data_IF_505980634532
#
_entry.id   IF_505980634532
#
_cell.length_a   1.000
_cell.length_b   1.000
_cell.length_c   1.000
_cell.angle_alpha   90.00
_cell.angle_beta   90.00
_cell.angle_gamma   90.00
#
_symmetry.space_group_name_H-M   'P 1'
#
loop_
_entity.id
_entity.type
_entity.pdbx_description
1 polymer ?
#
# COMPACT_ATOMS: atom_id res chain seq x y z
N UNK A 1 12.47 5.81 35.54
CA UNK A 1 12.58 5.62 34.13
C UNK A 1 11.67 5.06 33.45
N UNK A 2 11.62 4.95 32.00
CA UNK A 2 10.72 4.56 31.39
C UNK A 2 11.11 3.14 31.02
N UNK A 3 10.20 2.02 31.51
CA UNK A 3 10.65 0.49 30.84
C UNK A 3 11.36 0.53 29.19
N UNK A 4 12.40 -0.24 29.08
CA UNK A 4 13.17 -0.64 28.01
C UNK A 4 12.08 -1.44 27.06
N UNK A 5 11.61 -0.84 25.86
CA UNK A 5 11.02 -2.00 25.09
C UNK A 5 11.59 -3.02 24.40
N UNK A 6 11.65 -4.33 25.29
CA UNK A 6 12.14 -5.92 24.64
C UNK A 6 11.36 -6.28 23.79
N UNK A 7 10.04 -6.39 24.06
CA UNK A 7 8.91 -7.94 23.80
C UNK A 7 7.89 -6.90 22.50
N UNK A 8 7.17 -7.45 21.54
CA UNK A 8 6.46 -6.97 20.64
C UNK A 8 5.69 -8.12 20.43
N UNK A 9 4.45 -7.96 20.46
CA UNK A 9 3.58 -8.75 20.04
C UNK A 9 2.93 -7.99 18.56
N UNK A 10 3.05 -8.38 17.17
CA UNK A 10 2.32 -7.87 16.27
C UNK A 10 0.94 -8.82 15.19
N UNK A 11 0.11 -8.05 15.64
CA UNK A 11 -0.91 -8.54 15.26
C UNK A 11 -1.21 -8.32 13.40
N UNK A 12 -1.87 -8.58 12.65
CA UNK A 12 -2.24 -8.78 11.75
C UNK A 12 -2.09 -10.23 10.66
N UNK A 13 -2.53 -9.58 9.13
CA UNK A 13 -2.56 -10.05 7.82
C UNK A 13 -1.22 -10.26 7.76
N UNK A 14 -0.49 -11.90 7.36
CA UNK A 14 0.76 -12.09 7.20
C UNK A 14 0.76 -13.39 5.98
N UNK A 15 1.66 -13.39 4.86
CA UNK A 15 1.48 -14.78 4.50
C UNK A 15 1.23 -15.98 5.36
N UNK A 16 -0.01 -16.77 4.36
CA UNK A 16 -0.42 -17.05 3.00
C UNK A 16 -1.22 -15.59 2.31
N UNK A 17 -1.67 -15.15 3.63
CA UNK A 17 -3.02 -13.86 3.11
C UNK A 17 -2.65 -12.92 1.99
N UNK A 18 -3.57 -12.55 1.21
CA UNK A 18 -3.03 -11.86 -0.12
C UNK A 18 -3.11 -9.89 0.10
N UNK A 19 -2.55 -9.63 -0.67
CA UNK A 19 -2.33 -7.98 -0.16
C UNK A 19 -2.18 -7.23 0.10
N UNK A 20 -1.78 -5.70 -0.01
CA UNK A 20 -0.49 -4.93 0.51
C UNK A 20 -0.50 -5.01 2.18
N UNK A 21 -1.22 -5.30 2.56
CA UNK A 21 -1.49 -5.34 4.35
C UNK A 21 -0.83 -6.47 4.99
N UNK A 22 -1.10 -7.58 4.14
CA UNK A 22 -0.08 -8.88 4.55
C UNK A 22 1.23 -8.32 4.27
N UNK A 23 1.47 -7.75 3.29
CA UNK A 23 3.04 -7.59 2.57
C UNK A 23 3.51 -6.49 3.49
N UNK A 24 2.64 -5.22 3.74
CA UNK A 24 3.33 -4.75 5.02
C UNK A 24 3.43 -4.84 6.18
N UNK A 25 2.34 -5.68 7.03
CA UNK A 25 2.53 -6.21 8.20
C UNK A 25 3.90 -7.11 8.23
N UNK A 26 3.76 -8.14 7.10
CA UNK A 26 5.27 -8.88 6.87
C UNK A 26 6.48 -8.76 7.27
N UNK A 27 6.87 -7.37 6.63
CA UNK A 27 8.06 -6.70 6.14
C UNK A 27 8.10 -5.52 7.51
N UNK A 28 7.20 -5.06 8.45
CA UNK A 28 7.06 -4.84 9.16
C UNK A 28 7.56 -5.16 10.24
N UNK A 29 7.03 -6.97 10.58
CA UNK A 29 7.32 -7.60 11.59
C UNK A 29 9.05 -7.77 11.58
N UNK A 30 9.08 -8.25 9.92
CA UNK A 30 10.99 -8.76 9.73
C UNK A 30 11.67 -7.42 10.43
N UNK A 31 11.15 -6.23 9.83
CA UNK A 31 12.24 -4.96 10.92
C UNK A 31 12.24 -5.15 11.94
N UNK A 32 11.12 -5.02 12.75
CA UNK A 32 11.59 -5.40 14.07
C UNK A 32 11.75 -6.34 14.95
N UNK A 33 12.06 -7.75 13.77
CA UNK A 33 12.76 -8.36 14.41
C UNK A 33 14.26 -8.30 14.42
N UNK A 34 14.98 -7.31 13.84
CA UNK A 34 16.22 -7.32 13.13
C UNK A 34 16.86 -6.72 15.17
N UNK A 35 15.85 -5.89 16.19
CA UNK A 35 15.99 -5.34 17.06
C UNK A 35 15.27 -5.62 18.30
N UNK A 36 14.00 -6.35 18.48
CA UNK A 36 12.99 -6.61 19.31
C UNK A 36 12.95 -7.63 19.51
N UNK A 37 12.55 -8.43 20.39
CA UNK A 37 11.73 -9.71 20.28
C UNK A 37 10.45 -9.72 20.01
N UNK A 38 10.04 -10.11 18.67
CA UNK A 38 8.56 -10.32 18.16
C UNK A 38 7.50 -11.09 17.88
N UNK A 39 6.75 -11.66 18.65
CA UNK A 39 5.77 -12.67 18.19
C UNK A 39 4.96 -12.00 17.18
N UNK A 40 4.84 -12.72 16.03
CA UNK A 40 4.04 -12.50 15.32
C UNK A 40 2.59 -13.36 15.44
N UNK A 41 1.09 -12.36 15.22
CA UNK A 41 0.04 -12.86 15.53
C UNK A 41 -0.89 -12.93 14.09
N UNK A 42 -1.07 -13.80 13.52
CA UNK A 42 -2.06 -13.16 12.45
C UNK A 42 -3.38 -14.42 12.81
N UNK A 43 -4.35 -14.17 11.72
CA UNK A 43 -5.81 -15.38 11.87
C UNK A 43 -5.86 -16.44 10.65
N UNK A 44 -6.50 -17.36 11.94
CA UNK A 44 -7.39 -18.46 11.34
C UNK A 44 -8.20 -18.29 10.59
N UNK A 45 -8.81 -17.14 10.46
CA UNK A 45 -9.92 -17.10 9.73
C UNK A 45 -10.18 -15.02 10.11
N UNK A 46 -9.52 -14.56 8.28
CA UNK A 46 -9.42 -13.18 8.73
C UNK A 46 -10.85 -12.63 8.26
N UNK A 47 -11.75 -13.10 7.00
CA UNK A 47 -13.15 -12.42 6.98
C UNK A 47 -13.54 -14.14 6.28
N UNK A 48 -14.78 -13.94 6.75
CA UNK A 48 -16.43 -14.87 6.52
C UNK A 48 -16.40 -14.88 4.89
N UNK A 49 -16.37 -16.25 4.47
CA UNK A 49 -16.60 -16.18 2.85
C UNK A 49 -18.25 -15.29 2.70
N UNK A 50 -19.04 -15.35 3.44
CA UNK A 50 -20.04 -14.45 2.87
C UNK A 50 -19.80 -13.10 2.73
N UNK A 51 -19.20 -12.45 3.55
CA UNK A 51 -17.72 -11.28 3.29
C UNK A 51 -16.98 -11.00 2.19
N UNK A 52 -16.49 -12.33 1.96
CA UNK A 52 -15.36 -11.92 1.19
C UNK A 52 -15.55 -13.30 0.36
N UNK A 53 -16.04 -13.50 -0.85
CA UNK A 53 -16.05 -14.59 -1.50
C UNK A 53 -14.58 -14.87 -2.71
N UNK A 54 -13.64 -14.11 -2.75
CA UNK A 54 -12.70 -14.56 -3.44
C UNK A 54 -11.50 -15.36 -2.45
N UNK A 55 -11.23 -16.11 -2.92
CA UNK A 55 -9.85 -16.87 -2.41
C UNK A 55 -8.83 -15.71 -1.71
N UNK A 56 -8.56 -16.15 -0.59
CA UNK A 56 -7.95 -14.75 0.47
C UNK A 56 -6.66 -15.47 0.76
N UNK A 57 -6.24 -15.95 0.33
CA UNK A 57 -4.72 -16.92 0.37
C UNK A 57 -4.30 -17.37 -0.46
N UNK A 58 -2.37 -17.46 -0.80
CA UNK A 58 -1.88 -17.31 -1.77
C UNK A 58 -0.61 -18.13 -1.45
N UNK A 59 -1.06 -19.13 -1.59
CA UNK A 59 0.74 -20.46 -1.26
C UNK A 59 1.91 -20.23 -1.98
N UNK A 60 1.65 -19.92 -3.15
CA UNK A 60 2.90 -19.61 -4.23
C UNK A 60 3.91 -18.59 -3.61
N UNK A 61 4.07 -17.82 -2.80
CA UNK A 61 5.19 -16.91 -2.49
C UNK A 61 5.69 -16.77 -1.30
N UNK A 62 6.25 -17.81 -0.99
CA UNK A 62 6.89 -18.11 0.61
C UNK A 62 8.08 -17.69 0.94
N UNK A 63 8.67 -16.54 -0.05
CA UNK A 63 9.39 -15.68 0.19
C UNK A 63 9.00 -14.52 1.40
N UNK A 64 7.45 -14.72 1.13
CA UNK A 64 7.04 -13.54 1.97
C UNK A 64 6.70 -14.16 3.70
N UNK A 65 6.82 -15.17 3.64
CA UNK A 65 6.52 -16.04 5.05
C UNK A 65 7.04 -15.12 6.61
N UNK A 66 6.62 -15.20 7.33
CA UNK A 66 6.80 -14.84 8.60
C UNK A 66 7.25 -15.61 9.40
N UNK A 67 8.64 -16.87 9.46
CA UNK A 67 8.49 -17.94 10.21
C UNK A 67 8.28 -17.59 11.63
N UNK A 68 7.62 -18.41 12.30
CA UNK A 68 7.09 -18.94 13.63
C UNK A 68 5.89 -17.87 13.58
N UNK A 69 5.47 -17.82 12.54
CA UNK A 69 4.08 -17.19 12.81
C UNK A 69 2.95 -17.30 13.35
N UNK A 70 2.18 -17.10 14.46
CA UNK A 70 0.89 -17.77 15.49
C UNK A 70 0.00 -17.43 14.98
N UNK A 71 -1.01 -18.28 14.03
CA UNK A 71 -2.56 -18.15 13.47
C UNK A 71 -3.64 -18.79 14.19
N UNK A 72 -3.70 -17.21 15.43
CA UNK A 72 -4.40 -17.64 16.77
C UNK A 72 -6.18 -17.19 16.21
N UNK A 73 -6.34 -15.80 15.32
CA UNK A 73 -7.01 -15.31 15.37
C UNK A 73 -8.57 -15.74 14.68
N UNK A 74 -9.66 -16.12 14.99
CA UNK A 74 -10.85 -16.47 14.42
C UNK A 74 -11.90 -14.64 14.23
N UNK A 75 -12.11 -13.81 13.81
CA UNK A 75 -12.48 -12.80 13.63
C UNK A 75 -13.91 -12.42 14.10
N UNK A 76 -14.19 -13.75 13.50
CA UNK A 76 -15.84 -13.89 14.16
C UNK A 76 -16.55 -14.73 15.52
N UNK A 77 -15.28 -15.30 15.62
CA UNK A 77 -15.42 -16.10 17.40
C UNK A 77 -15.05 -15.48 18.45
N UNK A 78 -16.19 -15.08 19.02
CA UNK A 78 -15.98 -14.57 20.23
C UNK A 78 -14.85 -14.81 21.29
N UNK A 79 -15.53 -16.79 21.42
CA UNK A 79 -14.27 -17.15 22.76
C UNK A 79 -13.21 -17.45 22.10
N UNK A 80 -12.21 -17.76 20.54
CA UNK A 80 -11.80 -17.70 19.95
C UNK A 80 -10.54 -16.39 20.49
N UNK A 81 -11.38 -15.06 19.84
CA UNK A 81 -10.86 -13.97 20.28
C UNK A 81 -10.14 -13.55 21.93
N UNK A 82 -11.41 -14.14 22.84
CA UNK A 82 -10.66 -14.22 24.11
C UNK A 82 -9.46 -15.08 24.72
N UNK A 83 -9.61 -16.00 24.04
CA UNK A 83 -8.62 -17.30 23.69
C UNK A 83 -7.66 -16.76 22.85
N UNK A 84 -7.03 -16.19 22.02
CA UNK A 84 -6.10 -15.18 21.21
C UNK A 84 -5.07 -14.02 22.29
N UNK A 85 -6.68 -13.45 23.03
CA UNK A 85 -6.34 -12.36 24.20
C UNK A 85 -5.32 -12.80 25.04
N UNK A 86 -5.75 -13.58 25.97
CA UNK A 86 -4.98 -15.03 26.81
C UNK A 86 -3.31 -15.77 26.27
N UNK A 87 -3.64 -15.87 24.92
CA UNK A 87 -2.11 -16.57 24.41
C UNK A 87 -1.50 -15.06 24.65
N UNK A 88 -1.68 -13.82 23.85
CA UNK A 88 -0.83 -12.93 23.79
C UNK A 88 -0.64 -12.52 25.25
N UNK A 89 -1.55 -12.54 26.55
CA UNK A 89 -1.01 -12.13 27.50
C UNK A 89 0.12 -13.09 28.35
N UNK A 90 0.44 -14.28 27.81
CA UNK A 90 1.28 -15.18 28.34
C UNK A 90 2.67 -14.59 27.48
N UNK A 91 2.66 -14.21 26.64
CA UNK A 91 3.63 -13.53 26.01
C UNK A 91 4.05 -12.73 26.84
N UNK A 92 3.67 -11.98 27.71
CA UNK A 92 4.50 -10.61 28.63
C UNK A 92 5.08 -9.47 27.49
N UNK A 93 4.13 -9.01 26.50
CA UNK A 93 4.54 -8.04 25.46
C UNK A 93 4.61 -6.90 26.52
N UNK A 94 6.02 -5.99 25.93
CA UNK A 94 5.81 -4.33 26.36
C UNK A 94 4.58 -3.79 25.58
N UNK A 95 4.24 -3.84 23.97
CA UNK A 95 3.92 -3.59 23.28
C UNK A 95 3.15 -4.50 22.29
N UNK A 96 1.80 -4.24 21.87
CA UNK A 96 0.93 -4.76 21.08
C UNK A 96 0.81 -3.81 20.08
N UNK A 97 0.69 -4.19 18.99
CA UNK A 97 0.85 -3.06 17.48
C UNK A 97 -0.54 -3.66 16.49
N UNK A 98 -1.68 -3.17 16.58
CA UNK A 98 -2.57 -3.31 15.70
C UNK A 98 -2.67 -3.05 14.28
N UNK A 99 -2.88 -3.23 13.05
CA UNK A 99 -2.68 -2.93 12.12
C UNK A 99 -4.41 -2.38 12.36
N UNK A 100 -4.62 -1.34 11.80
CA UNK A 100 -5.90 -0.79 11.47
C UNK A 100 -6.14 -0.10 10.06
N UNK A 101 -7.41 -0.65 9.31
CA UNK A 101 -7.59 -0.54 7.72
C UNK A 101 -9.47 -0.55 7.21
N UNK A 102 -10.08 -1.44 8.43
CA UNK A 102 -11.41 -1.40 8.35
C UNK A 102 -12.29 -1.89 9.50
N UNK A 103 -13.30 -1.35 9.92
CA UNK A 103 -14.01 -0.95 10.78
C UNK A 103 -14.67 -2.38 11.12
N UNK A 104 -14.65 -2.88 9.88
CA UNK A 104 -15.03 -4.53 10.20
C UNK A 104 -14.18 -5.38 11.68
N UNK A 105 -12.89 -5.41 11.51
CA UNK A 105 -12.17 -5.49 12.63
C UNK A 105 -12.71 -5.11 13.90
N UNK A 106 -13.64 -3.98 14.03
CA UNK A 106 -13.94 -3.25 15.22
C UNK A 106 -13.76 -4.14 16.43
N UNK A 107 -15.18 -5.04 16.54
CA UNK A 107 -15.83 -6.15 17.26
C UNK A 107 -14.76 -6.97 17.83
N UNK A 108 -13.45 -7.64 17.13
CA UNK A 108 -12.80 -8.47 17.28
C UNK A 108 -11.73 -7.29 18.05
N UNK A 109 -10.75 -6.44 17.43
CA UNK A 109 -10.31 -5.89 18.02
C UNK A 109 -10.48 -4.84 19.50
N UNK A 110 -11.56 -4.55 19.52
CA UNK A 110 -12.33 -4.39 21.39
C UNK A 110 -12.48 -4.67 21.68
N UNK A 111 -12.41 -6.58 22.01
CA UNK A 111 -12.67 -7.25 22.94
C UNK A 111 -11.13 -7.38 22.94
N UNK A 112 -10.09 -7.80 22.09
CA UNK A 112 -8.54 -7.95 22.36
C UNK A 112 -8.12 -7.00 23.16
N UNK A 113 -8.54 -5.37 22.86
CA UNK A 113 -7.86 -4.34 23.54
C UNK A 113 -8.54 -4.09 24.98
N UNK A 114 -9.63 -4.64 25.48
CA UNK A 114 -10.16 -4.92 26.87
C UNK A 114 -9.12 -5.30 27.82
N UNK A 115 -8.98 -6.79 27.01
CA UNK A 115 -8.30 -7.53 27.75
C UNK A 115 -6.74 -7.19 27.63
N UNK A 116 -6.07 -6.24 26.91
CA UNK A 116 -4.70 -6.34 27.33
C UNK A 116 -4.28 -4.98 27.84
N UNK A 117 -4.73 -3.91 27.25
CA UNK A 117 -4.54 -3.04 28.11
C UNK A 117 -4.18 -2.09 29.29
N UNK A 118 -4.85 -3.22 30.17
CA UNK A 118 -4.17 -3.65 31.54
C UNK A 118 -2.76 -3.95 31.96
N UNK A 119 -2.14 -4.68 30.81
CA UNK A 119 -0.97 -5.59 30.81
C UNK A 119 -0.13 -4.55 30.48
N UNK A 120 -0.36 -4.17 28.59
CA UNK A 120 0.48 -3.86 27.98
C UNK A 120 0.55 -2.79 27.29
N UNK A 121 1.15 -1.66 26.63
CA UNK A 121 0.98 -0.59 25.66
C UNK A 121 0.39 -1.27 24.26
N UNK A 122 -0.36 -0.08 23.80
CA UNK A 122 -1.39 -0.83 22.54
C UNK A 122 -1.09 0.78 21.51
N UNK A 123 -0.61 0.32 20.23
CA UNK A 123 -0.36 0.91 19.24
C UNK A 123 -1.02 0.71 17.81
N UNK A 124 -1.84 1.50 17.55
CA UNK A 124 -2.50 1.24 16.20
C UNK A 124 -1.48 1.81 15.03
N UNK A 125 -1.54 0.99 13.60
CA UNK A 125 -0.94 1.65 13.02
C UNK A 125 -1.85 1.70 11.68
N UNK A 126 -2.30 2.69 11.62
CA UNK A 126 -2.93 3.19 10.65
C UNK A 126 -3.14 2.81 9.16
N UNK A 127 -3.66 2.33 8.28
CA UNK A 127 -3.60 2.42 6.95
C UNK A 127 -4.92 3.41 6.56
N UNK A 128 -5.64 2.90 7.20
CA UNK A 128 -6.92 4.50 7.08
C UNK A 128 -7.46 4.60 8.27
N UNK A 129 -7.26 5.70 8.58
CA UNK A 129 -8.10 6.10 10.15
C UNK A 129 -9.90 5.35 9.40
N UNK A 130 -10.83 6.10 8.64
CA UNK A 130 -11.51 5.92 8.14
C UNK A 130 -11.96 5.42 6.92
N UNK A 131 -12.42 3.88 6.87
CA UNK A 131 -12.66 3.51 5.24
C UNK A 131 -13.40 4.16 3.86
N UNK A 132 -12.60 4.12 2.80
CA UNK A 132 -12.76 4.54 1.48
C UNK A 132 -14.31 4.85 1.18
N UNK A 133 -15.23 3.61 1.24
CA UNK A 133 -16.47 3.29 1.35
C UNK A 133 -17.01 3.50 2.40
N UNK A 134 -17.77 4.63 2.77
CA UNK A 134 -18.31 4.76 4.03
C UNK A 134 -19.52 4.31 4.59
N UNK A 135 -19.89 3.68 5.66
CA UNK A 135 -21.03 2.98 5.98
C UNK A 135 -21.71 3.31 7.29
N UNK A 136 -23.06 3.31 7.53
CA UNK A 136 -23.47 3.74 8.59
C UNK A 136 -23.22 4.31 9.57
N UNK A 137 -22.33 3.24 10.16
CA UNK A 137 -21.55 2.98 11.65
C UNK A 137 -20.19 2.57 11.77
N UNK A 138 -19.69 3.27 10.40
CA UNK A 138 -18.20 3.04 10.39
C UNK A 138 -17.49 4.20 11.48
N UNK A 139 -17.54 5.37 11.53
CA UNK A 139 -17.58 6.23 12.42
C UNK A 139 -17.35 5.81 14.25
N UNK A 140 -18.71 5.66 14.87
CA UNK A 140 -18.87 4.81 15.72
C UNK A 140 -17.90 3.55 16.21
N UNK A 141 -17.96 2.71 15.04
CA UNK A 141 -16.58 1.36 15.39
C UNK A 141 -15.59 1.62 15.44
N UNK A 142 -15.02 2.84 14.65
CA UNK A 142 -13.87 3.18 14.21
C UNK A 142 -12.91 3.46 15.87
N UNK A 143 -14.21 4.66 16.24
CA UNK A 143 -13.95 5.27 17.34
C UNK A 143 -14.01 4.31 18.59
N UNK A 144 -14.59 3.49 18.67
CA UNK A 144 -14.95 2.52 19.74
C UNK A 144 -13.23 1.74 20.02
N UNK A 145 -12.96 1.79 19.16
CA UNK A 145 -11.10 0.88 18.93
C UNK A 145 -10.79 1.93 19.10
N UNK A 146 -10.43 3.27 18.20
CA UNK A 146 -9.29 4.04 18.34
C UNK A 146 -8.71 4.48 19.48
N UNK A 147 -9.91 5.02 20.12
CA UNK A 147 -10.08 5.88 21.36
C UNK A 147 -9.21 5.57 22.31
N UNK A 148 -8.75 4.26 22.69
CA UNK A 148 -8.29 3.74 23.68
C UNK A 148 -6.59 3.37 23.26
N UNK A 149 -6.56 3.55 22.08
CA UNK A 149 -5.07 3.30 21.90
C UNK A 149 -4.06 4.47 22.48
N UNK A 150 -2.89 3.81 23.04
CA UNK A 150 -1.77 4.30 23.82
C UNK A 150 -0.70 5.48 22.60
N UNK A 151 -0.58 4.90 21.37
CA UNK A 151 0.22 5.19 20.27
C UNK A 151 -0.91 4.94 19.06
N UNK A 152 -0.07 5.99 18.11
CA UNK A 152 -0.77 5.85 16.91
C UNK A 152 0.33 6.25 15.78
N UNK A 153 0.55 5.66 14.85
CA UNK A 153 0.78 5.75 13.56
C UNK A 153 0.21 5.82 12.11
N UNK A 154 0.27 7.37 11.71
CA UNK A 154 -0.63 6.96 10.68
C UNK A 154 0.28 7.53 9.22
N UNK A 155 -0.21 7.48 8.07
CA UNK A 155 0.46 7.49 6.91
C UNK A 155 0.12 8.85 5.84
N UNK A 156 -0.53 9.51 6.10
CA UNK A 156 -0.91 10.73 5.62
C UNK A 156 -1.60 12.10 6.41
N UNK A 157 -1.52 13.03 5.76
CA UNK A 157 -1.81 14.08 6.77
C UNK A 157 -3.62 14.09 6.32
N UNK A 158 -4.32 13.41 5.83
CA UNK A 158 -6.00 13.22 5.78
C UNK A 158 -6.15 12.38 7.29
N UNK A 159 -5.46 10.70 7.31
CA UNK A 159 -5.14 10.11 8.50
C UNK A 159 -5.26 10.74 9.64
N UNK A 160 -4.35 11.77 10.10
CA UNK A 160 -3.76 12.66 11.32
C UNK A 160 -5.13 13.49 11.59
N UNK A 161 -5.58 13.88 10.37
CA UNK A 161 -6.57 15.07 11.04
C UNK A 161 -7.92 14.03 11.37
N UNK A 162 -8.24 12.73 10.74
CA UNK A 162 -9.34 11.96 10.87
C UNK A 162 -8.93 11.46 12.55
N UNK A 163 -7.91 10.84 12.53
CA UNK A 163 -7.63 10.96 14.30
C UNK A 163 -7.51 11.86 15.48
N UNK A 164 -7.45 13.06 15.14
CA UNK A 164 -7.56 14.43 15.71
C UNK A 164 -9.38 14.32 15.99
N UNK A 165 -10.21 13.70 15.45
CA UNK A 165 -11.69 13.81 15.17
C UNK A 165 -12.18 12.80 16.25
N UNK A 166 -11.29 11.83 16.47
CA UNK A 166 -11.61 10.52 17.16
C UNK A 166 -11.26 10.91 18.61
N UNK A 167 -10.08 11.22 18.66
CA UNK A 167 -8.98 11.63 19.91
C UNK A 167 -8.52 12.43 20.17
N UNK A 168 -8.64 13.48 21.02
CA UNK A 168 -8.08 15.00 20.97
C UNK A 168 -6.85 15.57 21.24
N UNK A 169 -6.01 14.44 21.61
CA UNK A 169 -4.84 14.40 22.20
C UNK A 169 -4.36 12.91 22.01
N UNK A 170 -4.10 12.37 20.82
CA UNK A 170 -3.28 11.27 20.30
C UNK A 170 -1.68 11.52 20.42
N UNK A 171 -1.48 10.69 21.28
CA UNK A 171 0.36 10.10 20.93
C UNK A 171 0.31 9.96 19.49
N UNK A 172 0.84 10.26 18.37
CA UNK A 172 0.56 9.88 16.91
C UNK A 172 1.93 10.60 16.24
N UNK A 173 2.76 9.78 15.43
CA UNK A 173 3.39 9.86 14.51
C UNK A 173 3.27 9.70 13.17
N UNK A 174 3.12 11.13 12.07
CA UNK A 174 2.69 11.32 10.69
C UNK A 174 3.73 10.30 9.84
N UNK A 175 3.91 9.19 9.23
CA UNK A 175 4.91 8.80 8.87
C UNK A 175 4.59 8.12 7.60
N UNK A 176 5.47 8.33 6.09
CA UNK A 176 5.27 7.76 5.09
C UNK A 176 4.75 6.12 5.12
N UNK A 177 4.24 5.93 3.79
CA UNK A 177 4.39 3.85 3.66
C UNK A 177 5.73 3.78 3.54
N UNK A 178 6.29 2.90 4.19
CA UNK A 178 7.44 2.10 3.33
C UNK A 178 7.64 1.77 1.84
N UNK A 179 8.90 1.48 1.35
CA UNK A 179 8.40 1.01 0.03
C UNK A 179 8.50 -0.30 0.25
N UNK A 180 8.43 -1.03 -1.35
CA UNK A 180 8.30 -2.50 -1.03
C UNK A 180 9.73 -2.94 -1.75
N UNK A 181 10.28 -2.85 -1.09
CA UNK A 181 11.68 -3.60 -2.15
C UNK A 181 11.30 -5.28 -2.43
N UNK A 182 10.54 -5.59 -1.64
CA UNK A 182 10.61 -6.77 -0.89
C UNK A 182 10.09 -7.52 -2.43
N UNK A 183 9.80 -6.89 -3.07
CA UNK A 183 9.08 -7.25 -5.11
C UNK A 183 10.02 -7.26 -5.87
N UNK A 184 11.23 -7.08 -5.64
CA UNK A 184 12.92 -7.54 -6.00
C UNK A 184 12.84 -9.11 -5.99
N UNK A 185 12.48 -9.63 -6.54
CA UNK A 185 12.75 -11.15 -6.34
C UNK A 185 13.65 -12.08 -6.73
N UNK A 186 14.35 -10.97 -7.91
CA UNK A 186 14.77 -11.72 -9.25
C UNK A 186 15.83 -10.82 -9.29
N UNK A 187 16.19 -9.52 -8.89
CA UNK A 187 16.73 -8.72 -9.20
C UNK A 187 16.94 -8.77 -10.67
N UNK A 188 16.11 -8.29 -11.77
CA UNK A 188 15.92 -8.07 -13.03
C UNK A 188 16.51 -6.78 -13.20
N UNK A 189 17.03 -7.13 -14.52
CA UNK A 189 17.52 -5.75 -15.24
C UNK A 189 16.43 -5.07 -16.07
N UNK A 190 16.38 -3.52 -16.15
CA UNK A 190 15.70 -3.27 -17.32
C UNK A 190 15.68 -3.71 -18.69
N UNK A 191 16.71 -4.54 -19.38
CA UNK A 191 16.81 -5.03 -20.45
C UNK A 191 16.23 -6.32 -20.42
N UNK A 192 16.47 -7.63 -19.30
CA UNK A 192 16.25 -8.96 -19.05
C UNK A 192 14.46 -8.45 -18.84
N UNK A 193 13.74 -7.26 -18.19
CA UNK A 193 12.45 -7.06 -17.69
C UNK A 193 11.76 -6.86 -18.98
N UNK A 194 12.26 -5.90 -20.14
CA UNK A 194 11.70 -5.47 -21.41
C UNK A 194 11.80 -6.60 -22.33
N UNK A 195 12.29 -7.62 -22.38
CA UNK A 195 12.31 -8.77 -23.22
C UNK A 195 11.27 -9.72 -22.56
N UNK A 196 11.03 -9.95 -21.12
CA UNK A 196 10.12 -10.52 -20.80
C UNK A 196 8.80 -10.29 -20.73
N UNK A 197 8.13 -8.86 -21.01
CA UNK A 197 6.97 -7.84 -21.34
C UNK A 197 7.14 -7.79 -23.37
N UNK A 198 8.21 -8.27 -23.46
CA UNK A 198 8.20 -8.12 -25.47
C UNK A 198 8.01 -6.41 -25.55
N UNK A 199 9.09 -5.67 -25.22
CA UNK A 199 9.36 -4.41 -25.09
C UNK A 199 10.77 -4.04 -26.09
N UNK A 200 10.85 -2.89 -26.82
CA UNK A 200 12.01 -2.71 -27.32
C UNK A 200 12.97 -2.06 -26.63
N UNK A 201 14.43 -1.85 -26.69
CA UNK A 201 15.36 -1.32 -25.89
C UNK A 201 15.00 0.76 -25.56
N UNK A 202 14.57 0.57 -27.00
CA UNK A 202 13.89 2.68 -27.28
C UNK A 202 12.42 2.80 -26.98
N UNK A 203 11.94 1.56 -26.39
CA UNK A 203 10.30 2.14 -26.34
C UNK A 203 10.20 2.69 -25.10
N UNK A 204 9.24 3.68 -25.37
CA UNK A 204 9.06 4.07 -24.45
C UNK A 204 7.72 3.68 -22.85
N UNK A 205 7.71 3.64 -21.91
CA UNK A 205 6.94 2.79 -21.65
C UNK A 205 5.89 3.62 -20.14
N UNK A 206 4.70 3.05 -20.12
CA UNK A 206 4.04 3.84 -19.27
C UNK A 206 3.67 2.60 -18.60
N UNK A 207 3.45 2.56 -17.03
CA UNK A 207 2.57 1.78 -16.17
C UNK A 207 1.78 2.24 -15.72
N UNK A 208 0.34 1.90 -15.56
CA UNK A 208 -0.73 1.40 -15.18
C UNK A 208 -0.68 0.10 -14.06
N UNK A 209 -0.85 -0.09 -12.82
CA UNK A 209 -0.95 -1.19 -12.27
C UNK A 209 -1.71 -1.12 -10.84
N UNK A 210 -2.43 -2.28 -10.98
CA UNK A 210 -3.17 -3.02 -9.49
C UNK A 210 -4.47 -3.07 -10.24
N UNK A 211 -5.31 -3.25 -8.95
CA UNK A 211 -6.73 -3.19 -9.46
C UNK A 211 -7.71 -2.00 -10.51
N UNK A 212 -8.35 -2.63 -10.78
CA UNK A 212 -9.18 -1.33 -11.78
C UNK A 212 -10.06 -1.11 -11.23
N UNK A 213 -10.35 -0.03 -10.58
CA UNK A 213 -11.53 0.77 -9.92
C UNK A 213 -11.84 2.35 -10.43
N UNK A 214 -12.92 2.40 -10.63
CA UNK A 214 -13.23 3.31 -10.93
C UNK A 214 -12.68 4.88 -10.95
N UNK A 215 -12.57 5.02 -9.12
CA UNK A 215 -11.38 5.69 -8.35
C UNK A 215 -10.36 5.73 -8.88
N UNK A 216 -9.80 4.82 -9.61
CA UNK A 216 -8.19 4.88 -9.91
C UNK A 216 -8.24 5.58 -10.94
N UNK A 217 -9.39 6.00 -11.58
CA UNK A 217 -9.07 6.68 -12.74
C UNK A 217 -8.18 6.22 -13.89
N UNK A 218 -8.50 5.09 -14.30
CA UNK A 218 -7.44 4.79 -15.71
C UNK A 218 -8.45 5.18 -17.01
N UNK A 219 -9.39 5.53 -17.15
CA UNK A 219 -10.36 6.16 -18.03
C UNK A 219 -9.98 7.61 -18.42
N UNK A 220 -8.60 8.29 -17.87
CA UNK A 220 -8.40 9.41 -17.28
C UNK A 220 -7.08 9.38 -18.54
N UNK A 221 -6.03 8.45 -18.31
CA UNK A 221 -5.34 8.46 -18.57
C UNK A 221 -5.28 7.68 -20.12
N UNK A 222 -6.25 6.50 -20.55
CA UNK A 222 -6.73 6.47 -21.99
C UNK A 222 -7.45 7.84 -22.95
N UNK A 223 -7.58 8.37 -21.96
CA UNK A 223 -8.41 10.14 -23.19
C UNK A 223 -7.12 10.50 -23.34
N UNK A 224 -5.75 10.67 -22.23
CA UNK A 224 -4.96 11.94 -22.61
C UNK A 224 -3.92 10.96 -24.07
N UNK A 225 -3.97 9.26 -23.81
CA UNK A 225 -2.94 8.52 -25.31
C UNK A 225 -3.43 9.30 -26.52
N UNK A 226 -4.29 10.04 -26.81
CA UNK A 226 -4.06 10.36 -28.27
C UNK A 226 -3.22 11.39 -28.19
N UNK A 227 -3.46 12.09 -27.16
CA UNK A 227 -2.32 13.41 -27.19
C UNK A 227 -0.76 13.58 -26.86
N UNK A 228 -0.53 12.19 -26.26
CA UNK A 228 1.06 11.79 -25.86
C UNK A 228 1.30 10.41 -26.99
N UNK A 229 0.53 10.26 -27.83
CA UNK A 229 1.11 9.14 -28.98
C UNK A 229 1.46 9.97 -30.04
N UNK A 230 0.53 11.28 -30.33
CA UNK A 230 0.90 12.00 -31.25
C UNK A 230 2.80 13.16 -31.13
N UNK A 231 2.95 12.83 -29.60
CA UNK A 231 3.73 13.80 -29.45
C UNK A 231 4.97 13.19 -28.78
N UNK A 232 5.19 12.46 -28.36
CA UNK A 232 5.94 11.19 -27.38
C UNK A 232 5.93 9.87 -28.87
N UNK A 233 6.91 9.43 -29.45
CA UNK A 233 7.00 8.70 -30.47
C UNK A 233 7.48 7.16 -29.44
N UNK A 234 7.49 5.91 -30.68
CA UNK A 234 8.02 4.35 -30.32
C UNK A 234 7.05 4.82 -28.31
N UNK A 235 5.91 4.98 -27.99
CA UNK A 235 5.41 4.88 -26.30
C UNK A 235 4.33 3.64 -26.43
N UNK A 236 4.54 2.91 -25.58
CA UNK A 236 3.34 2.27 -24.96
C UNK A 236 3.11 1.99 -23.77
N UNK A 237 1.77 2.07 -23.23
CA UNK A 237 1.14 2.21 -21.79
C UNK A 237 0.79 1.07 -21.79
N UNK A 238 1.62 -0.04 -20.70
CA UNK A 238 1.07 -1.13 -20.30
C UNK A 238 -0.16 -0.38 -18.91
N UNK A 239 -1.53 -1.82 -19.01
CA UNK A 239 -2.15 -1.62 -18.05
C UNK A 239 -2.32 -2.93 -17.62
N UNK A 240 -1.91 -2.87 -16.33
CA UNK A 240 -2.17 -3.99 -15.37
C UNK A 240 -2.46 -4.39 -14.72
N UNK A 241 -3.73 -5.36 -14.25
CA UNK A 241 -4.20 -5.69 -12.79
C UNK A 241 -5.62 -6.18 -14.17
N UNK A 242 -6.52 -6.59 -12.52
CA UNK A 242 -8.18 -7.03 -12.33
C UNK A 242 -9.12 -5.72 -12.48
N UNK A 243 -9.85 -6.13 -13.68
CA UNK A 243 -10.25 -5.17 -14.55
C UNK A 243 -12.30 -5.20 -13.56
N UNK A 244 -12.34 -6.30 -13.09
CA UNK A 244 -13.28 -6.65 -12.17
C UNK A 244 -14.64 -6.87 -13.09
N UNK A 245 -15.82 -6.24 -12.91
CA UNK A 245 -17.11 -5.86 -14.34
C UNK A 245 -17.02 -4.83 -15.05
N UNK A 246 -15.95 -4.06 -14.93
CA UNK A 246 -15.60 -2.66 -16.10
C UNK A 246 -14.68 -2.68 -17.09
N UNK A 247 -14.48 -3.68 -17.47
CA UNK A 247 -13.54 -4.03 -18.47
C UNK A 247 -13.74 -3.69 -19.72
N UNK A 248 -15.32 -4.31 -20.36
CA UNK A 248 -15.80 -3.95 -21.85
C UNK A 248 -15.58 -2.39 -22.27
N UNK A 249 -16.04 -1.68 -20.93
CA UNK A 249 -16.29 -0.19 -21.42
C UNK A 249 -15.02 0.39 -21.21
N UNK A 250 -13.67 0.05 -20.38
CA UNK A 250 -12.49 0.41 -20.98
C UNK A 250 -11.91 -0.31 -22.45
N UNK A 251 -11.93 -1.25 -22.50
CA UNK A 251 -11.43 -2.02 -24.22
C UNK A 251 -12.48 -1.13 -25.05
N UNK A 252 -13.73 -0.90 -25.03
CA UNK A 252 -14.62 -0.04 -26.01
C UNK A 252 -14.03 1.71 -25.69
N UNK A 253 -13.30 2.11 -24.82
CA UNK A 253 -12.65 3.54 -24.50
C UNK A 253 -11.31 3.26 -25.65
N UNK A 254 -10.53 2.62 -25.57
CA UNK A 254 -9.30 2.36 -25.79
C UNK A 254 -9.68 2.25 -27.64
N UNK A 255 -10.86 1.29 -28.16
CA UNK A 255 -10.92 1.38 -29.25
C UNK A 255 -11.66 2.56 -29.79
N UNK A 256 -12.35 3.50 -29.05
CA UNK A 256 -12.81 4.65 -29.45
C UNK A 256 -11.66 5.78 -29.42
N UNK A 257 -10.77 5.54 -28.56
CA UNK A 257 -9.66 6.74 -28.90
C UNK A 257 -8.64 6.26 -29.90
N UNK A 258 -8.65 4.95 -30.77
CA UNK A 258 -7.92 4.57 -31.53
C UNK A 258 -6.70 4.83 -31.12
N UNK A 259 -6.45 3.44 -29.86
CA UNK A 259 -4.79 3.33 -29.02
C UNK A 259 -4.51 2.41 -29.14
N UNK A 260 -5.08 1.00 -29.78
CA UNK A 260 -4.97 0.18 -29.47
C UNK A 260 -3.84 -0.28 -29.75
N UNK A 261 -2.93 0.03 -30.84
CA UNK A 261 -1.33 -0.21 -31.03
C UNK A 261 -0.43 0.36 -29.63
N UNK A 262 -0.89 1.41 -29.07
CA UNK A 262 -0.26 2.00 -27.95
C UNK A 262 -0.79 1.67 -26.75
N UNK A 263 -1.57 0.67 -26.21
CA UNK A 263 -2.29 0.10 -24.99
C UNK A 263 -1.94 -1.07 -24.78
N UNK A 264 -1.26 -1.41 -24.12
CA UNK A 264 -1.38 -3.24 -24.04
C UNK A 264 -2.11 -3.73 -22.60
N UNK A 265 -2.99 -4.73 -22.32
CA UNK A 265 -3.83 -4.72 -21.26
C UNK A 265 -3.38 -6.36 -21.02
N UNK A 266 -2.94 -6.23 -19.71
CA UNK A 266 -2.75 -7.83 -19.13
C UNK A 266 -3.41 -7.97 -17.73
N UNK A 267 -4.61 -8.48 -18.29
CA UNK A 267 -5.72 -8.76 -17.31
C UNK A 267 -5.43 -9.59 -16.34
N UNK A 268 -5.90 -9.37 -15.09
CA UNK A 268 -6.00 -10.78 -14.00
C UNK A 268 -5.52 -9.93 -12.91
N UNK A 269 -5.35 -10.91 -11.64
CA UNK A 269 -4.35 -11.01 -10.87
C UNK A 269 -3.27 -11.27 -11.29
N UNK A 270 -2.42 -10.31 -10.95
CA UNK A 270 -0.59 -10.31 -10.95
C UNK A 270 -0.25 -11.09 -10.10
N UNK A 271 0.50 -12.41 -9.75
CA UNK A 271 1.41 -13.29 -8.94
C UNK A 271 2.44 -11.87 -8.43
N UNK A 272 2.88 -11.92 -7.16
CA UNK A 272 3.83 -10.46 -6.71
C UNK A 272 5.60 -11.28 -7.71
N UNK A 273 5.39 -12.45 -7.84
CA UNK A 273 6.64 -12.92 -8.54
C UNK A 273 6.91 -12.15 -10.27
N UNK A 274 5.77 -11.33 -10.42
CA UNK A 274 5.26 -10.92 -11.96
C UNK A 274 5.96 -9.53 -11.77
N UNK A 275 5.42 -9.07 -10.51
CA UNK A 275 5.37 -8.12 -10.39
C UNK A 275 6.53 -7.12 -11.23
N UNK A 276 8.05 -7.72 -10.47
CA UNK A 276 9.16 -7.00 -10.69
C UNK A 276 9.32 -6.83 -12.42
N UNK A 277 8.95 -7.80 -12.93
CA UNK A 277 9.34 -7.23 -15.07
C UNK A 277 8.38 -6.11 -14.71
N UNK A 278 7.26 -5.36 -14.77
CA UNK A 278 6.78 -4.39 -15.25
C UNK A 278 7.48 -3.23 -15.11
N UNK A 279 7.47 -3.17 -13.43
CA UNK A 279 8.35 -2.22 -12.45
C UNK A 279 9.68 -1.66 -12.87
N UNK A 280 10.35 -3.03 -13.17
CA UNK A 280 12.13 -2.85 -13.94
C UNK A 280 11.81 -2.38 -15.45
N UNK A 281 10.78 -2.61 -15.51
CA UNK A 281 10.79 -2.57 -17.80
C UNK A 281 10.34 -1.13 -17.60
N UNK A 282 9.28 -0.42 -16.98
CA UNK A 282 9.01 0.51 -17.10
C UNK A 282 9.86 2.08 -17.18
N UNK A 283 9.27 3.37 -17.82
CA UNK A 283 9.95 4.56 -17.35
C UNK A 283 9.43 5.49 -16.57
N UNK A 284 7.72 5.68 -16.35
CA UNK A 284 7.33 5.95 -15.80
C UNK A 284 5.65 5.34 -15.54
N UNK A 285 5.52 5.38 -13.78
CA UNK A 285 4.25 5.12 -13.17
C UNK A 285 3.26 5.81 -13.33
N UNK A 286 1.74 5.73 -13.87
CA UNK A 286 0.53 6.68 -13.57
C UNK A 286 -0.16 6.34 -13.05
N UNK A 287 -0.85 6.99 -12.18
CA UNK A 287 -1.64 7.09 -11.35
C UNK A 287 -2.99 8.25 -11.19
N UNK A 288 -3.84 8.24 -11.87
CA UNK A 288 -4.63 9.26 -12.29
C UNK A 288 -5.92 9.00 -10.92
N UNK A 289 -5.91 8.95 -10.20
CA UNK A 289 -6.45 8.47 -9.18
C UNK A 289 -7.57 9.68 -9.25
N UNK A 290 -8.44 9.61 -8.82
CA UNK A 290 -10.09 10.38 -8.52
C UNK A 290 -10.26 10.48 -6.87
N UNK A 291 -9.63 9.33 -5.99
CA UNK A 291 -9.72 9.60 -4.97
C UNK A 291 -8.72 8.66 -3.92
N UNK A 292 -7.71 8.55 -3.07
CA UNK A 292 -7.08 8.02 -2.69
C UNK A 292 -6.68 8.63 -1.06
N UNK A 293 -6.17 7.85 -0.19
CA UNK A 293 -5.36 8.28 1.15
C UNK A 293 -4.18 7.63 0.91
N UNK A 294 -3.59 7.16 0.55
CA UNK A 294 -2.49 6.18 0.19
C UNK A 294 -2.03 5.28 -0.75
N UNK A 295 -1.08 5.35 -1.56
CA UNK A 295 -0.67 4.33 -2.74
C UNK A 295 -0.07 3.40 -2.49
N UNK A 296 -0.32 1.77 -2.16
CA UNK A 296 0.91 1.13 -2.21
C UNK A 296 1.49 0.62 -3.44
N UNK A 297 1.06 1.10 -4.60
CA UNK A 297 1.66 1.56 -5.81
C UNK A 297 3.09 2.17 -6.45
N UNK A 298 2.54 3.57 -5.58
CA UNK A 298 3.73 4.81 -5.05
C UNK A 298 5.03 4.25 -4.54
N UNK A 299 4.27 2.93 -3.58
CA UNK A 299 5.89 2.46 -2.42
C UNK A 299 6.47 1.12 -3.17
N UNK A 300 5.54 0.99 -4.03
CA UNK A 300 6.23 -0.74 -5.32
C UNK A 300 6.98 0.39 -6.18
N UNK A 301 7.01 1.61 -7.30
CA UNK A 301 7.55 2.12 -8.35
C UNK A 301 8.70 2.83 -7.06
N UNK A 302 8.79 3.52 -5.85
CA UNK A 302 9.85 4.34 -5.12
C UNK A 302 10.84 2.63 -5.21
N UNK A 303 10.45 1.58 -4.74
CA UNK A 303 10.98 0.39 -4.20
C UNK A 303 12.24 0.38 -5.41
N UNK A 304 11.93 0.20 -6.90
CA UNK A 304 12.23 0.31 -8.13
C UNK A 304 12.42 1.44 -8.60
N UNK A 305 12.97 2.75 -7.58
CA UNK A 305 13.21 3.86 -8.51
C UNK A 305 13.02 4.42 -10.02
N UNK A 306 11.42 3.89 -10.08
CA UNK A 306 10.65 4.93 -10.36
C UNK A 306 9.87 5.72 -10.36
N UNK A 307 10.38 7.12 -11.05
CA UNK A 307 9.26 8.33 -10.74
C UNK A 307 7.71 7.87 -11.20
N UNK A 308 6.88 8.86 -10.71
CA UNK A 308 5.47 7.98 -10.65
C UNK A 308 5.14 10.02 -10.93
N UNK A 309 3.63 9.82 -11.81
CA UNK A 309 2.58 10.91 -12.34
C UNK A 309 1.92 10.72 -11.59
N UNK A 310 1.17 11.01 -10.82
CA UNK A 310 -0.15 11.12 -9.65
C UNK A 310 -0.74 12.26 -9.65
N UNK A 311 -2.43 12.22 -9.22
CA UNK A 311 -3.18 13.33 -8.96
C UNK A 311 -3.20 14.08 -7.57
N UNK A 312 -3.28 14.85 -7.58
CA UNK A 312 -3.42 15.40 -6.63
C UNK A 312 -4.76 15.42 -5.72
N UNK A 313 -5.18 14.45 -5.21
CA UNK A 313 -5.69 13.69 -4.50
C UNK A 313 -4.93 12.93 -3.27
N UNK A 314 -6.07 12.90 -1.87
CA UNK A 314 -5.73 12.41 0.01
C UNK A 314 -4.21 12.82 -0.29
N UNK A 315 -3.58 11.84 0.28
CA UNK A 315 -1.66 11.31 0.74
C UNK A 315 -0.71 11.34 -0.77
N UNK A 316 -1.38 11.46 -1.90
CA UNK A 316 -0.21 11.40 -2.76
C UNK A 316 0.40 12.23 -2.95
N UNK A 317 0.17 13.79 -2.85
CA UNK A 317 1.00 14.94 -2.87
C UNK A 317 1.81 14.78 -1.71
N UNK A 318 1.81 14.11 -0.75
CA UNK A 318 2.34 13.96 0.46
C UNK A 318 3.71 13.61 -0.25
N UNK A 319 3.80 12.06 -1.01
CA UNK A 319 4.68 11.62 -1.15
C UNK A 319 5.02 11.53 -2.33
N UNK A 320 4.53 12.18 -3.61
CA UNK A 320 5.33 12.54 -4.63
C UNK A 320 5.67 14.17 -4.56
N UNK A 321 6.87 14.52 -4.60
CA UNK A 321 7.47 15.95 -4.87
C UNK A 321 7.25 16.32 -6.71
N UNK A 322 6.75 17.31 -6.69
CA UNK A 322 5.83 17.84 -8.09
C UNK A 322 7.50 18.32 -8.55
N UNK A 323 7.64 17.83 -9.74
CA UNK A 323 8.63 18.10 -10.48
C UNK A 323 10.20 18.15 -10.40
N UNK A 324 10.18 16.86 -9.00
CA UNK A 324 11.17 16.19 -8.49
C UNK A 324 11.34 14.64 -8.46
N UNK A 325 10.75 13.74 -7.96
CA UNK A 325 10.32 12.63 -7.85
C UNK A 325 9.13 12.03 -8.94
N UNK A 326 8.39 12.95 -9.12
CA UNK A 326 7.60 12.99 -10.04
C UNK A 326 6.63 13.82 -10.83
N UNK A 327 5.62 13.76 -10.93
CA UNK A 327 4.56 14.91 -11.27
C UNK A 327 3.25 14.92 -10.83
N UNK A 328 2.62 16.10 -10.23
CA UNK A 328 1.36 16.08 -9.29
C UNK A 328 0.61 16.84 -10.45
N UNK A 329 -0.53 16.33 -10.85
CA UNK A 329 -1.50 17.01 -12.10
C UNK A 329 -3.01 17.05 -10.94
N UNK A 330 -3.94 17.80 -11.48
CA UNK A 330 -5.55 17.70 -10.99
C UNK A 330 -5.90 16.18 -11.60
N UNK A 331 -6.75 15.65 -10.26
CA UNK A 331 -7.16 14.84 -10.76
C UNK A 331 -8.88 14.90 -11.98
N UNK A 332 -9.26 14.10 -12.57
CA UNK A 332 -10.23 14.38 -13.47
C UNK A 332 -9.39 15.15 -14.81
N UNK A 333 -8.28 15.06 -15.34
CA UNK A 333 -7.88 16.17 -16.27
C UNK A 333 -6.58 15.13 -17.06
N UNK A 334 -7.55 14.90 -18.02
CA UNK A 334 -6.47 14.41 -18.93
C UNK A 334 -5.28 15.08 -19.77
N UNK A 335 -6.07 16.23 -19.75
CA UNK A 335 -4.98 17.34 -20.62
C UNK A 335 -3.60 17.51 -19.96
N UNK A 336 -3.56 17.70 -18.36
CA UNK A 336 -2.48 17.74 -17.49
C UNK A 336 -1.86 16.48 -17.58
N UNK A 337 -2.35 15.57 -17.45
CA UNK A 337 -1.74 14.17 -17.40
C UNK A 337 -1.31 14.17 -19.15
N UNK A 338 -1.46 14.61 -20.33
CA UNK A 338 -0.93 14.17 -21.12
C UNK A 338 0.46 15.18 -21.60
N UNK A 339 0.23 16.73 -20.79
CA UNK A 339 1.62 17.41 -21.03
C UNK A 339 2.47 17.06 -19.64
N UNK A 340 2.01 16.23 -18.52
CA UNK A 340 3.41 15.91 -18.26
C UNK A 340 3.98 14.59 -18.07
N UNK A 341 3.23 14.04 -19.26
CA UNK A 341 4.00 12.74 -19.67
C UNK A 341 4.96 13.00 -20.88
N UNK A 342 4.15 13.80 -21.87
CA UNK A 342 4.97 14.63 -22.95
C UNK A 342 6.15 15.25 -22.23
N UNK A 343 6.24 16.38 -21.09
CA UNK A 343 7.32 17.24 -20.82
C UNK A 343 8.22 16.30 -20.14
N UNK A 344 7.73 14.87 -19.33
CA UNK A 344 8.67 14.30 -18.75
C UNK A 344 9.77 13.19 -19.85
N UNK A 345 9.10 12.86 -21.16
CA UNK A 345 10.05 12.57 -21.66
C UNK A 345 11.05 13.12 -22.83
N UNK A 346 9.89 14.53 -22.99
CA UNK A 346 11.13 15.58 -23.85
C UNK A 346 12.14 16.32 -23.34
N UNK A 347 11.94 16.44 -21.50
CA UNK A 347 12.86 16.86 -20.90
C UNK A 347 14.01 15.76 -20.59
N UNK A 348 13.97 14.50 -20.98
CA UNK A 348 14.68 13.45 -20.30
C UNK A 348 14.63 13.37 -19.12
N UNK A 349 13.48 13.54 -17.89
CA UNK A 349 13.51 13.77 -16.84
C UNK A 349 13.98 11.75 -16.18
N UNK A 350 14.08 10.83 -16.63
CA UNK A 350 13.89 10.07 -15.91
C UNK A 350 14.88 9.68 -14.96
N UNK A 351 16.40 9.87 -15.10
CA UNK A 351 17.48 9.84 -14.61
C UNK A 351 17.29 10.82 -13.49
N UNK A 352 17.38 11.68 -13.61
CA UNK A 352 16.91 12.81 -12.20
C UNK A 352 16.12 12.49 -11.57
N UNK A 353 15.02 12.18 -11.90
CA UNK A 353 13.87 11.85 -11.29
C UNK A 353 14.19 10.45 -10.37
N UNK A 354 14.73 9.59 -11.43
CA UNK A 354 15.22 8.16 -10.28
C UNK A 354 16.55 8.50 -9.46
N UNK A 355 17.15 9.62 -9.64
CA UNK A 355 18.06 9.86 -8.55
C UNK A 355 17.38 10.21 -7.35
N UNK A 356 16.71 11.21 -7.39
CA UNK A 356 15.92 12.22 -6.20
C UNK A 356 14.90 11.31 -5.55
N UNK A 357 14.47 10.36 -6.38
CA UNK A 357 13.48 9.12 -5.10
C UNK A 357 14.30 8.05 -4.63
N UNK A 358 15.87 8.10 -5.07
CA UNK A 358 16.95 7.55 -4.63
C UNK A 358 17.31 7.82 -3.60
N UNK A 359 17.73 9.56 -3.12
CA UNK A 359 17.96 10.62 -2.59
C UNK A 359 16.69 10.25 -1.21
N UNK A 360 16.04 10.16 -1.60
CA UNK A 360 14.48 9.84 -0.73
C UNK A 360 14.71 8.31 0.20
N UNK A 361 15.32 7.77 -0.22
CA UNK A 361 14.59 6.26 0.10
C UNK A 361 15.06 5.88 1.36
N UNK A 362 16.19 6.65 2.31
CA UNK A 362 15.54 6.23 3.84
C UNK A 362 15.01 6.71 4.35
N UNK A 363 13.35 7.98 3.70
CA UNK A 363 12.43 8.50 4.47
C UNK A 363 11.40 7.26 4.87
N UNK A 364 11.30 6.47 3.47
CA UNK A 364 10.61 5.59 2.97
C UNK A 364 11.50 3.95 3.63
N UNK A 365 12.35 3.88 4.34
CA UNK A 365 13.24 2.82 4.59
C UNK A 365 12.09 1.79 5.70
N UNK A 366 12.19 0.50 6.10
CA UNK A 366 11.71 -0.60 7.07
C UNK A 366 12.68 0.17 8.60
N UNK A 367 13.67 0.15 8.59
CA UNK A 367 14.92 0.88 9.44
C UNK A 367 13.85 2.36 10.54
N UNK A 368 13.87 3.46 8.88
CA UNK A 368 12.96 4.54 9.88
C UNK A 368 11.23 4.42 10.66
N UNK A 369 10.57 3.52 9.54
CA UNK A 369 9.36 2.94 10.67
C UNK A 369 9.65 2.52 12.05
N UNK A 370 10.92 1.47 12.13
CA UNK A 370 11.03 0.96 13.18
C UNK A 370 11.68 1.86 14.64
N UNK A 371 12.22 3.42 14.16
CA UNK A 371 12.64 4.50 15.32
C UNK A 371 11.67 5.14 14.82
N UNK A 372 10.33 5.27 14.27
CA UNK A 372 8.97 5.71 14.70
C UNK A 372 8.24 4.93 15.90
N UNK A 373 8.67 3.31 15.88
CA UNK A 373 8.12 2.42 16.91
C UNK A 373 8.75 3.30 18.29
N UNK A 374 10.06 3.21 18.00
CA UNK A 374 11.24 3.56 19.15
C UNK A 374 10.69 5.14 19.36
N UNK A 375 10.81 6.21 18.65
CA UNK A 375 10.24 7.39 19.33
C UNK A 375 8.86 7.74 20.19
N UNK A 376 7.82 7.20 19.44
CA UNK A 376 6.26 6.79 20.13
C UNK A 376 6.51 5.95 21.21
N UNK A 377 7.41 4.77 21.56
CA UNK A 377 7.80 4.42 22.94
C UNK A 377 8.27 5.15 23.74
N UNK A 378 9.24 5.91 23.59
CA UNK A 378 10.04 7.12 24.31
C UNK A 378 8.85 8.18 24.65
N UNK A 379 8.00 8.40 24.32
CA UNK A 379 6.93 9.47 24.88
C UNK A 379 6.07 8.45 25.77
#
# INVERSE_FOLDING_TARGET
MKKDLKKIVMIGPVYPYKGGIAHYTGLMCKALRKKYDVTMVSFQMQYPKFLYKKEQKDYDNPQFEVPETKYWIHTANPFNIVKASKWILKEKPDLVIFPWWHPYFAPCFWIMEKMLKKHTKIMFLCHNVFPHERFLMDRFLTKRVLEKGDYFIVQSKMDESDLYQIKSDPVVKLTPHPTYNAFRLQNLSRSESRELIRASKDEKILLFFGFVREYKGLKHLLRAMPKITEQVKNLRSFVVGDFGEDRDQYMELIREKKIEDAVEVVEGYIPDKEVEKYFAACDLVVLPYESATQSGIVQIAYGFRKPVLVTNVGGLPDVVTDGKTGYVVESKNPEQIADAVIRYFKEEKEEEFAQNVKAEEYKYSWDRMTEVVEELWAR
#
